data_IF_225554938898
#
_entry.id   IF_225554938898
#
_cell.length_a   1.000
_cell.length_b   1.000
_cell.length_c   1.000
_cell.angle_alpha   90.00
_cell.angle_beta   90.00
_cell.angle_gamma   90.00
#
_symmetry.space_group_name_H-M   'P 1'
#
loop_
_entity.id
_entity.type
_entity.pdbx_description
1 polymer ?
#
# COMPACT_ATOMS: atom_id res chain seq x y z
N UNK A 1 26.09 32.06 13.01
CA UNK A 1 26.31 30.97 12.02
C UNK A 1 24.83 29.98 12.49
N UNK A 2 24.10 30.04 11.41
CA UNK A 2 22.60 29.77 11.71
C UNK A 2 23.65 27.76 11.47
N UNK A 3 22.95 27.16 12.70
CA UNK A 3 22.56 25.99 12.46
C UNK A 3 21.23 25.20 11.49
N UNK A 4 21.62 25.30 9.87
CA UNK A 4 21.00 24.12 9.61
C UNK A 4 20.19 23.17 10.10
N UNK A 5 19.21 22.88 10.44
CA UNK A 5 18.31 22.61 11.41
C UNK A 5 18.17 21.24 10.53
N UNK A 6 18.96 19.79 10.86
CA UNK A 6 19.37 18.65 10.55
C UNK A 6 17.34 18.12 9.97
N UNK A 7 17.36 17.94 8.58
CA UNK A 7 15.98 17.71 8.13
C UNK A 7 15.73 16.28 8.10
N UNK A 8 14.88 15.34 8.67
CA UNK A 8 14.17 14.20 8.29
C UNK A 8 13.96 13.90 6.60
N UNK A 9 14.58 12.46 6.10
CA UNK A 9 14.41 12.50 4.55
C UNK A 9 13.29 12.00 4.79
N UNK A 10 12.58 11.88 4.02
CA UNK A 10 11.14 10.77 3.83
C UNK A 10 11.35 10.14 2.41
N UNK A 11 11.19 8.99 2.39
CA UNK A 11 11.49 7.63 1.74
C UNK A 11 9.90 7.01 1.37
N UNK A 12 9.71 7.03 0.10
CA UNK A 12 8.09 6.55 0.02
C UNK A 12 8.72 4.93 -1.31
N UNK A 13 8.43 4.08 -0.12
CA UNK A 13 8.56 2.96 -1.45
C UNK A 13 7.20 1.88 -0.98
N UNK A 14 7.29 0.91 -2.26
CA UNK A 14 6.11 -0.34 -2.13
C UNK A 14 6.66 -1.44 -2.47
N UNK A 15 6.39 -2.19 -1.41
CA UNK A 15 7.24 -3.87 -1.18
C UNK A 15 6.35 -4.82 -1.46
N UNK A 16 6.49 -5.71 -1.43
CA UNK A 16 5.60 -6.92 -1.62
C UNK A 16 5.93 -7.42 -0.34
N UNK A 17 4.72 -7.84 0.51
CA UNK A 17 4.83 -8.66 2.07
C UNK A 17 5.20 -9.73 2.16
N UNK A 18 6.74 -10.03 2.59
CA UNK A 18 7.54 -10.98 2.89
C UNK A 18 8.53 -11.31 2.03
N UNK A 19 8.29 -9.91 0.96
CA UNK A 19 9.80 -10.15 -0.24
C UNK A 19 10.61 -8.98 -0.05
N UNK A 20 10.98 -8.33 1.11
CA UNK A 20 12.10 -7.39 0.90
C UNK A 20 13.19 -8.01 0.68
N UNK A 21 13.66 -7.51 -0.38
CA UNK A 21 15.44 -7.88 -0.31
C UNK A 21 15.95 -6.51 -0.78
N UNK A 22 17.60 -6.08 -0.63
CA UNK A 22 18.07 -5.20 -0.74
C UNK A 22 18.49 -5.36 -2.46
N UNK A 23 17.78 -5.63 -3.33
CA UNK A 23 17.66 -5.53 -4.83
C UNK A 23 16.94 -4.57 -5.39
N UNK A 24 16.77 -3.87 -6.26
CA UNK A 24 16.23 -2.79 -7.27
C UNK A 24 14.82 -3.09 -6.80
N UNK A 25 13.95 -2.16 -5.99
CA UNK A 25 13.59 -1.19 -5.53
C UNK A 25 14.31 -0.56 -4.74
N UNK A 26 14.44 -1.60 -3.76
CA UNK A 26 14.40 -1.16 -2.33
C UNK A 26 16.16 -0.93 -1.64
N UNK A 27 17.07 -1.31 -2.20
CA UNK A 27 18.58 -0.99 -2.33
C UNK A 27 19.04 0.49 -2.63
N UNK A 28 18.72 0.45 -3.81
CA UNK A 28 19.16 1.81 -4.17
C UNK A 28 18.45 3.29 -3.56
N UNK A 29 17.13 2.98 -3.21
CA UNK A 29 16.30 3.90 -2.80
C UNK A 29 16.74 4.09 -1.54
N UNK A 30 16.78 3.54 -0.49
CA UNK A 30 17.51 3.79 0.61
C UNK A 30 19.34 3.16 1.47
N UNK A 31 19.80 2.74 0.21
CA UNK A 31 21.15 2.87 0.38
C UNK A 31 22.15 4.18 -0.12
N UNK A 32 21.28 5.17 -0.79
CA UNK A 32 21.70 6.15 -1.29
C UNK A 32 21.61 7.41 -0.06
N UNK A 33 20.37 6.87 0.78
CA UNK A 33 20.50 7.66 2.28
C UNK A 33 21.46 6.96 2.98
N UNK A 34 22.10 5.94 2.66
CA UNK A 34 23.36 5.99 4.03
C UNK A 34 22.36 4.57 5.41
N UNK A 35 21.26 4.15 4.32
CA UNK A 35 19.79 3.69 5.68
C UNK A 35 20.79 2.32 5.45
N UNK A 36 20.67 1.33 6.76
CA UNK A 36 21.04 -0.36 6.70
C UNK A 36 19.79 -0.78 5.97
N UNK A 37 20.26 -0.81 4.74
CA UNK A 37 18.53 -1.99 3.75
C UNK A 37 18.56 -3.47 3.96
N UNK A 38 19.72 -3.76 4.60
CA UNK A 38 19.45 -5.23 4.82
C UNK A 38 18.65 -5.24 6.51
N UNK A 39 18.73 -4.50 7.11
CA UNK A 39 17.98 -4.28 8.52
C UNK A 39 16.82 -4.32 8.06
N UNK A 40 16.32 -3.23 7.21
CA UNK A 40 15.05 -2.60 6.83
C UNK A 40 14.02 -4.17 6.62
N UNK A 41 14.70 -4.45 5.41
CA UNK A 41 14.32 -5.97 4.79
C UNK A 41 13.60 -6.77 5.89
N UNK A 42 15.19 -7.17 7.11
CA UNK A 42 14.38 -8.12 7.67
C UNK A 42 13.07 -7.81 8.50
N UNK A 43 13.36 -6.65 9.39
CA UNK A 43 11.86 -6.15 9.82
C UNK A 43 11.33 -5.69 8.96
N UNK A 44 10.74 -5.50 8.32
CA UNK A 44 9.86 -5.85 7.09
C UNK A 44 9.39 -6.98 6.89
N UNK A 45 10.07 -7.85 6.57
CA UNK A 45 9.50 -9.49 6.71
C UNK A 45 8.78 -9.92 7.56
N UNK A 46 9.56 -9.76 8.59
CA UNK A 46 9.26 -9.90 10.04
C UNK A 46 7.86 -9.04 10.43
N UNK A 47 7.60 -8.25 10.35
CA UNK A 47 6.30 -7.08 10.45
C UNK A 47 4.91 -8.03 9.15
N UNK A 48 5.67 -8.51 8.20
CA UNK A 48 4.69 -8.63 7.05
C UNK A 48 4.34 -10.21 7.23
N UNK A 49 4.99 -11.02 8.26
CA UNK A 49 4.56 -12.52 7.76
C UNK A 49 3.34 -13.12 7.98
N UNK A 50 2.31 -12.48 8.24
CA UNK A 50 1.04 -12.64 8.67
C UNK A 50 -0.03 -12.03 7.25
N UNK A 51 0.90 -11.42 6.65
CA UNK A 51 0.36 -10.91 5.15
C UNK A 51 0.07 -12.28 4.15
N UNK A 52 -0.66 -12.06 3.00
CA UNK A 52 -0.53 -12.98 1.84
C UNK A 52 0.78 -12.34 1.02
N UNK A 53 2.04 -13.50 1.14
CA UNK A 53 3.49 -12.87 0.13
C UNK A 53 3.16 -12.37 -1.35
N UNK A 54 3.87 -11.31 -1.15
CA UNK A 54 3.59 -10.88 -2.59
C UNK A 54 2.40 -9.41 -2.66
N UNK A 55 1.87 -9.35 -2.07
CA UNK A 55 1.30 -8.21 -1.13
C UNK A 55 1.42 -6.73 -1.28
N UNK A 56 1.59 -6.03 -2.26
CA UNK A 56 2.21 -4.81 -2.40
C UNK A 56 1.44 -3.98 -1.16
N UNK A 57 2.78 -3.48 -0.40
CA UNK A 57 2.46 -2.85 0.88
C UNK A 57 3.25 -1.39 0.64
N UNK A 58 2.46 -0.34 1.08
CA UNK A 58 3.55 0.99 0.72
C UNK A 58 4.35 0.90 2.14
N UNK A 59 5.19 1.55 2.06
CA UNK A 59 5.96 1.70 3.76
C UNK A 59 6.28 3.18 3.35
N UNK A 60 6.24 4.08 4.10
CA UNK A 60 7.29 5.49 4.60
C UNK A 60 8.33 5.48 5.62
N UNK A 61 9.45 5.30 5.19
CA UNK A 61 10.80 5.25 5.69
C UNK A 61 10.79 6.97 6.47
N UNK A 62 11.42 7.34 7.54
CA UNK A 62 12.11 8.35 7.02
C UNK A 62 13.18 8.14 8.18
N UNK A 63 13.94 8.70 7.69
CA UNK A 63 15.98 9.03 7.97
C UNK A 63 16.18 10.07 8.51
N UNK A 64 16.22 9.54 9.94
CA UNK A 64 17.09 11.00 10.65
C UNK A 64 18.25 11.14 10.42
N UNK A 65 18.96 12.30 10.45
CA UNK A 65 20.40 13.00 10.53
C UNK A 65 21.51 12.25 10.84
N UNK A 66 20.95 11.03 12.27
CA UNK A 66 22.24 10.20 12.55
C UNK A 66 22.07 9.08 11.44
N UNK A 67 21.84 8.94 10.69
CA UNK A 67 21.35 7.84 10.18
C UNK A 67 20.21 6.59 10.66
N UNK A 68 20.06 6.73 11.75
CA UNK A 68 18.67 6.34 12.24
C UNK A 68 17.55 6.03 11.09
N UNK A 69 16.48 4.96 11.05
CA UNK A 69 15.59 5.56 10.27
C UNK A 69 14.45 4.48 10.98
N UNK A 70 13.06 5.20 10.45
CA UNK A 70 11.84 4.78 11.91
C UNK A 70 11.23 4.20 10.12
N UNK A 71 10.30 3.38 10.05
CA UNK A 71 9.10 3.21 9.08
C UNK A 71 7.75 2.72 9.78
N UNK A 72 6.91 3.08 8.60
CA UNK A 72 5.40 2.60 8.84
C UNK A 72 4.96 1.61 7.74
N UNK A 73 4.65 0.77 7.93
CA UNK A 73 4.25 -0.07 7.49
C UNK A 73 2.59 -0.08 6.88
N UNK A 74 1.88 0.79 5.64
CA UNK A 74 0.85 1.30 5.81
C UNK A 74 -0.16 -0.04 5.07
N UNK A 75 -1.42 -0.06 5.07
CA UNK A 75 -2.28 -1.03 4.47
C UNK A 75 -2.11 -0.73 3.15
N UNK A 76 -2.46 -2.17 1.93
CA UNK A 76 -2.43 -2.43 0.92
C UNK A 76 -3.60 -0.81 0.44
N UNK A 77 -2.92 -0.91 -1.39
CA UNK A 77 -3.78 0.18 -1.78
C UNK A 77 -5.15 -0.29 -2.04
N UNK A 78 -6.45 0.53 -1.84
CA UNK A 78 -7.47 0.04 -2.20
C UNK A 78 -8.42 -0.11 -3.25
N UNK A 79 -7.07 0.39 -4.50
CA UNK A 79 -7.37 -0.23 -5.66
C UNK A 79 -6.70 -1.75 -5.72
N UNK A 80 -5.64 -1.28 -5.40
CA UNK A 80 -5.23 -3.26 -5.22
C UNK A 80 -6.49 -4.43 -4.62
N UNK A 81 -6.39 -4.23 -3.43
CA UNK A 81 -7.51 -4.77 -2.74
C UNK A 81 -8.85 -5.01 -3.55
N UNK A 82 -9.25 -4.45 -4.30
CA UNK A 82 -11.01 -3.63 -4.75
C UNK A 82 -10.24 -4.94 -6.32
N UNK A 83 -9.18 -4.75 -6.84
CA UNK A 83 -9.05 -5.31 -8.51
C UNK A 83 -8.58 -7.23 -8.05
N UNK A 84 -8.07 -7.04 -6.67
CA UNK A 84 -8.11 -8.32 -6.28
C UNK A 84 -9.68 -9.24 -5.89
N UNK A 85 -10.37 -7.77 -5.17
CA UNK A 85 -11.90 -8.92 -4.93
C UNK A 85 -12.61 -8.74 -6.47
N UNK A 86 -12.37 -8.48 -7.03
CA UNK A 86 -13.38 -8.44 -8.38
C UNK A 86 -12.67 -9.22 -9.39
N UNK A 87 -11.41 -10.27 -8.91
CA UNK A 87 -10.35 -11.06 -9.99
C UNK A 87 -10.38 -10.51 -11.21
N UNK A 88 -10.09 -9.35 -11.09
CA UNK A 88 -10.01 -8.50 -12.34
C UNK A 88 -9.00 -9.06 -13.11
N UNK A 89 -8.77 -8.84 -14.85
CA UNK A 89 -8.01 -9.75 -15.33
C UNK A 89 -6.39 -9.23 -14.90
N UNK A 90 -5.48 -10.14 -15.26
CA UNK A 90 -4.17 -10.06 -15.45
C UNK A 90 -3.66 -9.31 -16.38
N UNK A 91 -2.69 -8.36 -16.86
CA UNK A 91 -1.71 -8.34 -17.62
C UNK A 91 -0.77 -8.93 -17.83
N UNK A 92 0.09 -8.63 -19.23
CA UNK A 92 1.07 -9.57 -19.43
C UNK A 92 2.46 -9.27 -18.36
N UNK A 93 2.40 -8.78 -17.27
CA UNK A 93 3.46 -8.46 -16.21
C UNK A 93 2.70 -9.16 -14.84
N UNK A 94 1.43 -9.82 -15.04
CA UNK A 94 0.89 -10.45 -13.96
C UNK A 94 -0.05 -9.79 -13.09
N UNK A 95 0.02 -8.44 -13.42
CA UNK A 95 -0.47 -7.13 -11.95
C UNK A 95 -1.79 -6.90 -12.74
N UNK A 96 -2.94 -7.48 -12.06
CA UNK A 96 -4.18 -6.80 -12.52
C UNK A 96 -4.56 -5.51 -12.91
N UNK A 97 -4.98 -5.12 -13.70
CA UNK A 97 -5.49 -3.45 -14.54
C UNK A 97 -7.00 -3.09 -14.18
N UNK A 98 -7.29 -2.34 -13.58
CA UNK A 98 -8.20 -1.61 -13.69
C UNK A 98 -8.67 -0.88 -15.26
N UNK A 99 -10.75 -0.55 -15.32
CA UNK A 99 -10.94 0.23 -16.66
C UNK A 99 -10.02 1.32 -17.21
N UNK A 100 -9.88 0.91 -18.36
CA UNK A 100 -9.35 2.24 -19.48
C UNK A 100 -10.00 3.65 -19.09
N UNK A 101 -11.39 2.72 -19.52
CA UNK A 101 -12.74 3.75 -19.40
C UNK A 101 -13.54 3.65 -18.29
N UNK A 102 -13.09 4.05 -17.19
CA UNK A 102 -14.09 4.03 -16.23
C UNK A 102 -15.51 4.33 -16.66
N UNK A 103 -16.56 3.79 -16.52
CA UNK A 103 -18.04 4.46 -16.70
C UNK A 103 -18.38 3.90 -18.17
N UNK A 104 -17.28 3.75 -19.20
CA UNK A 104 -18.15 2.79 -19.73
C UNK A 104 -17.57 1.08 -20.33
N UNK A 105 -16.70 0.84 -19.27
CA UNK A 105 -15.85 -0.34 -19.63
C UNK A 105 -16.18 -1.01 -17.96
N UNK A 106 -16.86 -2.07 -17.61
CA UNK A 106 -16.67 -2.64 -16.14
C UNK A 106 -15.66 -3.61 -16.15
N UNK A 107 -14.90 -3.51 -15.42
CA UNK A 107 -13.77 -4.74 -15.68
C UNK A 107 -14.25 -6.06 -14.53
N UNK A 108 -14.90 -5.58 -13.38
CA UNK A 108 -15.62 -7.07 -12.48
C UNK A 108 -16.64 -6.22 -11.28
N UNK A 109 -17.05 -7.01 -10.45
CA UNK A 109 -18.00 -6.30 -10.09
C UNK A 109 -17.90 -7.21 -8.69
N UNK A 110 -17.63 -6.74 -7.62
CA UNK A 110 -17.80 -6.22 -6.19
C UNK A 110 -18.77 -6.33 -5.25
N UNK A 111 -18.97 -7.11 -4.41
CA UNK A 111 -20.25 -7.11 -3.31
C UNK A 111 -20.26 -6.08 -2.35
N UNK A 112 -21.11 -5.83 -1.54
CA UNK A 112 -21.43 -5.01 -0.71
C UNK A 112 -20.81 -5.81 1.33
N UNK A 113 -19.94 -6.98 1.22
CA UNK A 113 -19.52 -7.47 1.99
C UNK A 113 -18.09 -7.19 1.77
N UNK A 114 -17.73 -8.14 0.75
CA UNK A 114 -15.95 -7.18 0.30
C UNK A 114 -15.68 -6.17 0.58
N UNK A 115 -16.18 -4.61 -0.12
CA UNK A 115 -16.38 -3.87 0.53
C UNK A 115 -15.98 -2.84 2.09
N UNK A 116 -17.42 -4.27 2.69
CA UNK A 116 -16.91 -3.90 4.31
C UNK A 116 -15.85 -4.63 4.88
N UNK A 117 -15.24 -5.67 4.57
CA UNK A 117 -13.82 -6.22 4.64
C UNK A 117 -12.70 -5.60 4.76
N UNK A 118 -13.07 -5.07 3.26
CA UNK A 118 -11.72 -4.06 2.57
C UNK A 118 -11.49 -2.79 3.60
N UNK A 119 -12.61 -2.36 4.14
CA UNK A 119 -12.78 -1.21 4.76
C UNK A 119 -12.32 -1.53 6.50
N UNK A 120 -12.67 -2.75 6.65
CA UNK A 120 -11.94 -3.14 8.39
C UNK A 120 -10.77 -2.93 8.00
N UNK A 121 -9.90 -3.70 7.30
CA UNK A 121 -8.48 -4.04 6.56
C UNK A 121 -7.71 -2.38 6.98
N UNK A 122 -8.68 -1.50 6.40
CA UNK A 122 -7.64 -0.16 6.42
C UNK A 122 -8.19 0.17 7.83
N UNK A 123 -9.45 0.19 8.43
CA UNK A 123 -9.35 0.87 9.53
C UNK A 123 -8.50 0.45 10.46
N UNK A 124 -7.72 -0.86 10.42
CA UNK A 124 -6.65 -0.99 11.82
C UNK A 124 -5.46 -0.51 11.73
N UNK A 125 -5.42 1.09 10.34
CA UNK A 125 -4.45 2.10 10.38
C UNK A 125 -4.82 2.83 11.58
N UNK A 126 -3.94 3.66 12.57
CA UNK A 126 -3.70 4.37 13.69
C UNK A 126 -4.27 6.00 12.74
N UNK A 127 -4.13 6.43 11.41
CA UNK A 127 -4.11 7.32 10.66
C UNK A 127 -5.45 7.54 10.57
N UNK A 128 -6.87 6.64 10.54
CA UNK A 128 -7.79 5.97 9.80
C UNK A 128 -8.54 5.80 11.01
N UNK A 129 -8.11 5.41 12.25
CA UNK A 129 -8.99 5.25 13.33
C UNK A 129 -10.12 6.23 13.73
N UNK A 130 -10.20 7.17 13.72
CA UNK A 130 -10.72 8.80 13.36
C UNK A 130 -12.12 8.49 12.71
N UNK A 131 -11.77 7.83 11.96
CA UNK A 131 -13.39 8.21 10.22
C UNK A 131 -14.01 6.70 10.77
N UNK A 132 -15.55 7.02 11.01
CA UNK A 132 -16.10 6.40 10.59
C UNK A 132 -16.27 5.34 10.10
N UNK A 133 -16.51 3.89 9.70
CA UNK A 133 -16.57 2.97 9.16
C UNK A 133 -17.79 2.86 7.90
N UNK A 134 -18.52 3.68 7.97
CA UNK A 134 -19.64 3.80 6.87
C UNK A 134 -19.08 5.09 6.48
N UNK A 135 -18.17 6.24 6.75
CA UNK A 135 -17.34 7.13 5.66
C UNK A 135 -16.40 6.44 5.14
N UNK A 136 -15.78 4.93 5.68
CA UNK A 136 -14.75 4.67 4.86
C UNK A 136 -15.24 3.70 3.72
N UNK A 137 -16.06 2.84 3.97
CA UNK A 137 -16.79 2.28 3.09
C UNK A 137 -16.85 2.88 1.80
N UNK A 138 -17.55 3.44 1.92
CA UNK A 138 -18.22 4.82 1.09
C UNK A 138 -17.01 5.29 0.16
N UNK A 139 -16.14 5.73 0.83
CA UNK A 139 -14.53 5.97 0.06
C UNK A 139 -14.20 4.83 -0.80
N UNK A 140 -14.54 3.60 -0.45
CA UNK A 140 -13.84 2.22 -0.75
C UNK A 140 -14.66 2.31 -2.23
N UNK A 141 -16.57 2.29 -1.97
CA UNK A 141 -17.03 2.57 -3.28
C UNK A 141 -17.25 3.24 -4.34
N UNK A 142 -16.87 4.43 -3.84
CA UNK A 142 -16.42 5.71 -4.68
C UNK A 142 -15.05 4.91 -5.68
N UNK A 143 -14.06 4.70 -5.08
CA UNK A 143 -12.84 4.13 -5.34
C UNK A 143 -13.46 3.40 -6.19
N UNK A 144 -14.05 2.29 -6.50
CA UNK A 144 -14.48 1.13 -6.72
C UNK A 144 -15.26 1.83 -8.09
N UNK A 145 -15.89 2.77 -8.24
CA UNK A 145 -16.63 3.57 -9.30
C UNK A 145 -15.25 4.02 -10.47
N UNK A 146 -14.31 4.45 -9.66
CA UNK A 146 -13.12 5.03 -10.34
C UNK A 146 -12.16 4.17 -10.79
N UNK A 147 -12.11 3.26 -10.54
CA UNK A 147 -11.35 1.97 -11.10
C UNK A 147 -12.34 1.11 -12.38
N UNK A 148 -13.67 1.58 -12.57
CA UNK A 148 -14.55 0.48 -13.16
C UNK A 148 -14.83 -0.52 -12.97
N UNK A 149 -15.29 -0.75 -11.27
CA UNK A 149 -15.59 -1.61 -10.73
C UNK A 149 -17.06 -1.85 -10.51
N UNK A 150 -18.09 -2.44 -10.71
CA UNK A 150 -19.47 -2.25 -10.31
C UNK A 150 -19.29 -2.90 -8.82
N UNK A 151 -20.49 -2.47 -7.77
CA UNK A 151 -20.72 -2.35 -6.56
C UNK A 151 -22.21 -3.20 -6.47
N UNK A 152 -22.26 -4.07 -6.18
CA UNK A 152 -23.42 -5.26 -6.04
C UNK A 152 -24.08 -5.01 -4.76
N UNK A 153 -25.35 -5.13 -4.12
CA UNK A 153 -25.70 -5.05 -3.47
C UNK A 153 -26.04 -6.49 -2.39
#
# INVERSE_FOLDING_TARGET
MSKTKAVDQMVKLIVGAGQASPSPPVGPALGSKGVKSMDFCKEFNARTAHITVGTPMPCKVVVRPDRSFHFDIRTPHTSWLLLNAAQASTNKKGNRKGASKPGHETVGTVSLKHIYEIAKIKHTELRLSGLSLKSLCNSVIFQAKSIGINVVA
#
